data_IF_883958786541
#
_entry.id   IF_883958786541
#
_cell.length_a   1.000
_cell.length_b   1.000
_cell.length_c   1.000
_cell.angle_alpha   90.00
_cell.angle_beta   90.00
_cell.angle_gamma   90.00
#
_symmetry.space_group_name_H-M   'P 1'
#
loop_
_entity.id
_entity.type
_entity.pdbx_description
1 polymer ?
#
# COMPACT_ATOMS: atom_id res chain seq x y z
N UNK A 1 -79.54 114.05 73.08
CA UNK A 1 -78.43 113.78 72.65
C UNK A 1 -79.48 112.11 72.00
N UNK A 2 -80.90 112.45 72.28
CA UNK A 2 -81.38 111.55 71.69
C UNK A 2 -82.32 111.92 70.45
N UNK A 3 -82.55 113.09 69.78
CA UNK A 3 -83.58 113.48 68.76
C UNK A 3 -82.80 113.51 67.63
N UNK A 4 -81.67 114.24 67.25
CA UNK A 4 -80.82 114.04 66.22
C UNK A 4 -80.61 112.63 65.29
N UNK A 5 -80.64 111.53 66.39
CA UNK A 5 -80.55 110.69 65.77
C UNK A 5 -81.36 109.92 65.11
N UNK A 6 -82.97 109.97 65.89
CA UNK A 6 -83.88 109.64 65.60
C UNK A 6 -84.44 110.56 64.30
N UNK A 7 -84.24 111.78 64.41
CA UNK A 7 -84.40 112.19 63.28
C UNK A 7 -83.38 112.05 61.94
N UNK A 8 -82.36 111.37 61.82
CA UNK A 8 -81.51 111.07 60.77
C UNK A 8 -81.74 109.48 60.35
N UNK A 9 -82.23 109.08 61.72
CA UNK A 9 -82.46 107.32 61.02
C UNK A 9 -84.36 107.99 60.22
N UNK A 10 -85.28 108.92 60.86
CA UNK A 10 -86.59 109.09 59.73
C UNK A 10 -85.88 109.68 58.48
N UNK A 11 -85.25 111.16 58.14
CA UNK A 11 -84.79 110.89 56.78
C UNK A 11 -83.77 109.48 56.04
N UNK A 12 -83.25 108.67 56.65
CA UNK A 12 -82.52 107.72 55.91
C UNK A 12 -83.87 106.68 55.55
N UNK A 13 -84.71 106.30 56.34
CA UNK A 13 -86.28 106.22 55.60
C UNK A 13 -87.29 106.42 54.90
N UNK A 14 -87.07 108.45 55.00
CA UNK A 14 -87.77 108.64 53.86
C UNK A 14 -86.81 108.44 52.58
N UNK A 15 -85.88 108.74 52.80
CA UNK A 15 -85.10 108.33 51.28
C UNK A 15 -84.96 106.69 50.77
N UNK A 16 -85.03 106.15 51.81
CA UNK A 16 -85.23 104.55 51.23
C UNK A 16 -86.23 104.79 50.41
N UNK A 17 -87.52 105.16 51.14
CA UNK A 17 -89.20 104.73 50.83
C UNK A 17 -88.88 105.57 49.35
N UNK A 18 -88.54 106.91 49.00
CA UNK A 18 -88.50 107.57 48.27
C UNK A 18 -88.25 106.22 46.42
N UNK A 19 -86.98 106.09 47.01
CA UNK A 19 -86.18 104.58 46.22
C UNK A 19 -86.56 103.97 45.85
N UNK A 20 -87.61 103.16 46.90
CA UNK A 20 -88.61 101.67 46.63
C UNK A 20 -89.62 102.16 46.14
N UNK A 21 -90.03 103.61 45.99
CA UNK A 21 -91.63 104.36 45.57
C UNK A 21 -90.99 104.49 43.82
N UNK A 22 -89.73 105.32 43.60
CA UNK A 22 -89.78 105.21 42.22
C UNK A 22 -89.24 104.11 40.92
N UNK A 23 -88.46 103.05 41.80
CA UNK A 23 -88.46 101.82 41.43
C UNK A 23 -89.61 101.00 41.29
N UNK A 24 -90.90 101.02 42.05
CA UNK A 24 -92.35 100.13 41.70
C UNK A 24 -92.91 101.27 40.87
N UNK A 25 -92.77 102.77 40.71
CA UNK A 25 -93.44 103.08 39.57
C UNK A 25 -92.74 103.08 38.20
N UNK A 26 -91.49 103.11 38.29
CA UNK A 26 -90.83 102.37 37.31
C UNK A 26 -91.07 101.32 36.61
N UNK A 27 -90.90 100.29 37.33
CA UNK A 27 -91.54 98.48 36.99
C UNK A 27 -92.80 98.91 36.30
N UNK A 28 -93.88 99.72 37.05
CA UNK A 28 -95.31 99.68 36.75
C UNK A 28 -95.45 100.60 35.23
N UNK A 29 -94.77 101.91 35.14
CA UNK A 29 -95.00 102.33 33.61
C UNK A 29 -93.83 101.61 32.78
N UNK A 30 -92.76 100.56 33.25
CA UNK A 30 -92.86 99.33 31.69
C UNK A 30 -93.60 98.99 31.78
N UNK A 31 -94.36 98.11 32.39
CA UNK A 31 -95.30 97.66 32.14
C UNK A 31 -96.76 98.00 31.33
N UNK A 32 -97.09 99.26 31.84
CA UNK A 32 -97.94 99.98 30.92
C UNK A 32 -97.50 100.04 29.72
N UNK A 33 -96.40 100.90 29.34
CA UNK A 33 -95.65 100.99 28.01
C UNK A 33 -95.83 99.73 27.22
N UNK A 34 -95.43 98.52 27.98
CA UNK A 34 -94.87 97.07 27.39
C UNK A 34 -96.69 96.67 26.84
N UNK A 35 -97.37 96.79 27.56
CA UNK A 35 -98.60 96.62 27.78
C UNK A 35 -99.67 97.18 26.56
N UNK A 36 -99.37 98.93 26.33
CA UNK A 36 -99.53 99.33 25.04
C UNK A 36 -99.13 99.15 23.52
N UNK A 37 -97.83 99.14 24.11
CA UNK A 37 -97.19 98.12 22.76
C UNK A 37 -97.32 96.99 22.22
N UNK A 38 -97.64 96.39 23.15
CA UNK A 38 -98.30 95.03 22.63
C UNK A 38 -99.80 95.26 22.04
N UNK A 39 -100.65 96.48 22.50
CA UNK A 39 -102.05 96.48 21.69
C UNK A 39 -102.12 97.26 20.64
N UNK A 40 -100.79 98.17 20.46
CA UNK A 40 -100.34 98.78 19.31
C UNK A 40 -101.01 97.68 17.78
N UNK A 41 -101.55 98.64 16.84
CA UNK A 41 -101.62 97.98 15.80
C UNK A 41 -100.97 98.95 14.62
N UNK A 42 -100.36 98.68 13.59
CA UNK A 42 -99.09 98.68 12.97
C UNK A 42 -99.10 99.73 12.40
N UNK A 43 -99.57 101.15 12.54
CA UNK A 43 -99.70 102.47 11.74
C UNK A 43 -98.11 103.35 12.23
N UNK A 44 -97.67 102.74 13.37
CA UNK A 44 -96.46 103.46 14.01
C UNK A 44 -95.15 102.57 14.11
N UNK A 45 -93.88 102.79 13.89
CA UNK A 45 -93.14 102.15 14.15
C UNK A 45 -92.34 102.16 15.56
N UNK A 46 -92.86 100.70 15.77
CA UNK A 46 -92.58 100.20 17.25
C UNK A 46 -91.22 100.99 17.94
N UNK A 47 -90.17 100.95 16.98
CA UNK A 47 -89.31 102.13 17.80
C UNK A 47 -89.40 103.13 18.83
N UNK A 48 -89.95 103.74 17.12
CA UNK A 48 -90.17 105.35 17.74
C UNK A 48 -91.17 105.84 19.01
N UNK A 49 -92.27 104.49 18.76
CA UNK A 49 -93.21 104.52 19.84
C UNK A 49 -92.69 104.33 21.34
N UNK A 50 -91.56 103.04 21.04
CA UNK A 50 -91.35 102.76 22.08
C UNK A 50 -89.93 103.83 22.85
N UNK A 51 -89.23 104.63 22.13
CA UNK A 51 -88.27 105.77 22.57
C UNK A 51 -89.31 106.91 23.22
N UNK A 52 -90.03 107.32 22.53
CA UNK A 52 -91.06 107.93 22.94
C UNK A 52 -92.26 107.79 24.06
N UNK A 53 -92.63 106.57 24.39
CA UNK A 53 -92.68 105.92 26.06
C UNK A 53 -91.23 106.03 26.80
N UNK A 54 -90.30 105.59 26.14
CA UNK A 54 -89.32 105.53 27.11
C UNK A 54 -88.84 106.75 27.91
N UNK A 55 -88.87 107.82 27.09
CA UNK A 55 -88.54 109.19 27.39
C UNK A 55 -89.76 109.75 27.69
N UNK A 56 -91.13 109.53 27.74
CA UNK A 56 -92.60 109.91 28.40
C UNK A 56 -92.05 109.79 29.86
N UNK A 57 -91.93 108.27 30.17
CA UNK A 57 -91.54 107.71 31.68
C UNK A 57 -90.28 108.05 32.19
N UNK A 58 -89.30 108.50 31.42
CA UNK A 58 -88.02 109.07 32.13
C UNK A 58 -88.46 110.21 33.06
N UNK A 59 -89.18 111.19 31.72
CA UNK A 59 -89.84 112.62 32.56
C UNK A 59 -91.13 112.60 33.69
N UNK A 60 -91.47 111.19 33.50
CA UNK A 60 -92.81 111.43 34.60
C UNK A 60 -92.42 110.84 35.87
N UNK A 61 -91.29 110.15 36.24
CA UNK A 61 -90.14 109.69 37.02
C UNK A 61 -89.05 110.84 37.53
N UNK A 62 -88.94 112.07 36.81
CA UNK A 62 -88.23 112.91 36.93
C UNK A 62 -89.00 114.24 38.16
N UNK A 63 -90.08 114.40 36.69
CA UNK A 63 -90.86 114.32 37.99
C UNK A 63 -91.95 114.78 39.05
N UNK A 64 -91.95 113.21 39.45
CA UNK A 64 -92.03 112.62 40.73
C UNK A 64 -91.21 112.95 41.63
N UNK A 65 -89.72 112.94 40.93
CA UNK A 65 -88.69 113.17 42.10
C UNK A 65 -88.62 114.63 42.23
N UNK A 66 -89.28 115.28 41.69
CA UNK A 66 -88.73 116.74 42.13
C UNK A 66 -89.95 117.20 43.17
N UNK A 67 -91.38 116.90 42.83
CA UNK A 67 -92.11 116.72 43.57
C UNK A 67 -91.88 116.12 45.26
N UNK A 68 -91.77 115.11 44.89
CA UNK A 68 -90.86 114.40 46.16
C UNK A 68 -89.87 115.09 47.17
N UNK A 69 -88.83 116.05 46.40
CA UNK A 69 -87.88 116.39 47.02
C UNK A 69 -88.48 118.19 47.66
N UNK A 70 -89.52 118.01 46.94
CA UNK A 70 -90.18 119.43 47.78
C UNK A 70 -90.84 119.41 48.56
N UNK A 71 -91.84 118.43 48.52
CA UNK A 71 -92.77 118.01 49.55
C UNK A 71 -91.49 117.69 51.18
N UNK A 72 -90.63 116.97 50.61
CA UNK A 72 -89.35 116.22 51.93
C UNK A 72 -89.15 117.21 52.45
N UNK A 73 -88.54 118.80 51.77
CA UNK A 73 -88.03 119.65 52.32
C UNK A 73 -89.09 120.98 53.10
N UNK A 74 -90.10 120.92 52.89
CA UNK A 74 -91.34 121.48 53.33
C UNK A 74 -91.55 120.45 55.00
N UNK A 75 -91.90 119.43 55.07
CA UNK A 75 -91.56 118.31 56.22
C UNK A 75 -90.65 118.71 56.80
N UNK A 76 -89.25 118.83 56.52
CA UNK A 76 -87.92 118.92 57.09
C UNK A 76 -87.81 120.49 57.72
N UNK A 77 -88.63 121.63 57.36
CA UNK A 77 -88.48 122.75 57.66
C UNK A 77 -89.81 122.60 58.63
N UNK A 78 -91.00 122.31 58.98
CA UNK A 78 -92.10 122.48 59.61
C UNK A 78 -90.99 121.66 61.13
N UNK A 79 -90.58 120.38 60.75
CA UNK A 79 -89.79 119.65 62.10
C UNK A 79 -89.28 120.40 62.87
N UNK A 80 -88.54 121.12 62.09
CA UNK A 80 -86.70 122.10 62.77
C UNK A 80 -87.88 123.38 63.45
N UNK A 81 -88.46 123.76 63.12
CA UNK A 81 -89.85 124.87 63.47
C UNK A 81 -90.57 124.26 64.95
N UNK A 82 -90.77 123.08 64.77
CA UNK A 82 -91.46 122.84 66.01
C UNK A 82 -90.75 122.03 67.01
N UNK A 83 -89.03 121.72 66.48
CA UNK A 83 -87.79 121.48 67.38
C UNK A 83 -86.80 122.26 68.71
N UNK A 84 -87.69 123.57 68.20
CA UNK A 84 -86.94 124.55 68.50
C UNK A 84 -88.30 125.31 70.02
N UNK A 85 -89.03 125.14 69.80
CA UNK A 85 -90.70 125.41 70.85
C UNK A 85 -90.49 124.50 72.31
N UNK A 86 -89.78 123.32 72.34
CA UNK A 86 -89.94 122.67 73.89
C UNK A 86 -88.90 122.61 74.65
N UNK A 87 -88.77 123.28 76.36
CA UNK A 87 -88.17 122.95 77.24
C UNK A 87 -89.44 123.28 78.29
N UNK A 88 -90.37 122.85 79.36
CA UNK A 88 -91.35 122.90 80.22
C UNK A 88 -91.24 124.63 81.23
N UNK A 89 -92.03 124.48 82.50
CA UNK A 89 -92.79 123.72 83.01
C UNK A 89 -94.09 124.06 83.50
N UNK A 90 -95.22 123.42 84.32
CA UNK A 90 -96.16 124.08 85.09
C UNK A 90 -96.76 125.49 84.81
N UNK A 91 -98.13 126.12 84.85
CA UNK A 91 -99.06 124.99 84.68
C UNK A 91 -100.42 125.88 84.71
N UNK A 92 -101.79 125.44 84.41
CA UNK A 92 -102.80 125.33 84.36
C UNK A 92 -103.44 126.64 84.11
N UNK A 93 -103.45 127.29 82.72
CA UNK A 93 -103.96 127.80 82.06
C UNK A 93 -104.05 127.69 80.55
N UNK A 94 -102.51 127.44 80.50
CA UNK A 94 -102.24 127.74 78.32
C UNK A 94 -102.71 125.80 78.00
N UNK A 95 -102.67 124.85 78.74
CA UNK A 95 -102.45 123.59 78.18
C UNK A 95 -103.80 123.30 78.09
N UNK A 96 -104.82 123.96 78.09
CA UNK A 96 -106.63 123.95 77.18
C UNK A 96 -106.35 124.68 76.32
N UNK A 97 -105.51 125.64 75.76
CA UNK A 97 -105.74 125.58 74.36
C UNK A 97 -104.54 125.00 73.51
N UNK A 98 -103.27 124.35 74.08
CA UNK A 98 -102.40 123.86 73.38
C UNK A 98 -103.27 122.41 73.31
N UNK A 99 -104.63 122.14 73.51
CA UNK A 99 -105.10 121.22 73.78
C UNK A 99 -106.22 121.22 72.80
N UNK A 100 -106.78 122.51 72.70
CA UNK A 100 -107.52 123.14 71.30
C UNK A 100 -107.08 123.21 70.30
N UNK A 101 -105.67 123.39 70.28
CA UNK A 101 -104.95 123.57 68.75
C UNK A 101 -104.87 122.36 68.39
N UNK A 102 -104.26 121.44 69.07
CA UNK A 102 -103.42 120.49 68.92
C UNK A 102 -104.82 119.25 68.21
N UNK A 103 -106.39 119.45 69.26
CA UNK A 103 -107.60 119.00 68.80
C UNK A 103 -108.22 119.95 67.50
N UNK A 104 -107.56 121.20 66.59
CA UNK A 104 -108.29 121.54 65.99
C UNK A 104 -107.08 120.76 64.51
N UNK A 105 -105.54 120.96 64.75
CA UNK A 105 -104.94 120.39 64.19
C UNK A 105 -104.97 118.71 63.56
N UNK A 106 -105.52 118.10 64.59
CA UNK A 106 -106.29 116.42 64.44
C UNK A 106 -107.59 116.98 63.89
N UNK A 107 -108.58 117.53 64.09
CA UNK A 107 -109.85 117.95 63.16
C UNK A 107 -109.14 118.03 61.51
N UNK A 108 -108.42 119.03 61.44
CA UNK A 108 -107.65 119.64 59.80
C UNK A 108 -106.59 117.95 59.66
N UNK A 109 -106.41 117.89 60.56
CA UNK A 109 -106.14 115.97 60.02
C UNK A 109 -107.12 115.02 59.67
N UNK A 110 -108.06 115.29 60.31
CA UNK A 110 -109.29 114.48 60.18
C UNK A 110 -109.74 114.78 58.65
N UNK A 111 -109.92 116.40 58.84
CA UNK A 111 -110.67 116.85 57.38
C UNK A 111 -109.89 116.84 56.08
N UNK A 112 -108.22 116.59 56.29
CA UNK A 112 -108.09 116.22 55.18
C UNK A 112 -107.09 115.40 54.87
N UNK A 113 -107.59 113.90 55.96
CA UNK A 113 -108.00 112.95 55.72
C UNK A 113 -109.13 112.56 54.73
N UNK A 114 -110.38 113.45 55.34
CA UNK A 114 -111.81 113.04 54.90
C UNK A 114 -111.49 113.49 53.52
N UNK A 115 -110.84 114.42 53.05
CA UNK A 115 -110.64 114.90 51.70
C UNK A 115 -109.89 114.60 50.50
N UNK A 116 -108.81 113.83 51.00
CA UNK A 116 -108.09 113.17 50.27
C UNK A 116 -108.15 112.09 50.02
N UNK A 117 -108.90 111.19 51.24
CA UNK A 117 -109.01 110.04 50.62
C UNK A 117 -110.39 109.24 50.75
N UNK A 118 -111.47 110.34 51.37
CA UNK A 118 -113.25 109.94 51.52
C UNK A 118 -113.47 109.01 52.09
N UNK A 119 -112.68 108.26 53.21
CA UNK A 119 -113.08 107.13 54.15
C UNK A 119 -112.87 107.08 55.37
N UNK A 120 -113.63 107.21 56.36
CA UNK A 120 -114.06 107.06 57.68
C UNK A 120 -113.36 105.83 58.17
N UNK A 121 -112.03 105.65 58.37
CA UNK A 121 -111.64 104.41 59.12
C UNK A 121 -111.82 104.01 60.56
N UNK A 122 -112.99 103.08 60.60
CA UNK A 122 -113.38 102.17 61.84
C UNK A 122 -112.73 101.01 62.05
N UNK A 123 -111.85 101.24 63.32
CA UNK A 123 -111.11 100.41 64.37
C UNK A 123 -111.30 98.75 64.06
N UNK A 124 -112.64 98.76 63.31
CA UNK A 124 -112.42 96.68 62.53
C UNK A 124 -111.38 96.82 61.19
N UNK A 125 -111.09 97.80 60.62
CA UNK A 125 -110.66 97.63 59.03
C UNK A 125 -109.19 97.71 59.50
N UNK A 126 -108.52 98.03 60.78
CA UNK A 126 -107.33 98.52 61.05
C UNK A 126 -106.76 96.90 61.24
N UNK A 127 -108.09 96.39 62.25
CA UNK A 127 -107.21 94.96 62.61
C UNK A 127 -107.43 93.83 61.66
N UNK A 128 -108.06 94.25 60.21
CA UNK A 128 -108.25 93.19 59.23
C UNK A 128 -107.22 93.45 58.90
N UNK A 129 -106.31 94.87 58.36
CA UNK A 129 -105.20 94.62 57.64
C UNK A 129 -103.87 94.61 58.55
N UNK A 130 -104.21 94.60 59.86
CA UNK A 130 -103.20 93.77 60.59
C UNK A 130 -102.95 92.13 60.80
N UNK A 131 -104.33 91.68 60.51
CA UNK A 131 -104.17 90.39 60.06
C UNK A 131 -103.71 89.71 58.59
N UNK A 132 -104.32 90.31 57.62
CA UNK A 132 -103.36 90.86 56.15
C UNK A 132 -101.81 90.71 56.23
N UNK A 133 -101.27 91.90 57.29
CA UNK A 133 -100.03 92.03 57.29
C UNK A 133 -99.29 90.68 58.25
N UNK A 134 -99.82 89.95 59.38
CA UNK A 134 -99.61 89.13 59.94
C UNK A 134 -99.62 87.56 59.05
N UNK A 135 -100.60 87.05 58.17
CA UNK A 135 -100.57 86.31 56.96
C UNK A 135 -99.60 86.57 56.10
N UNK A 136 -99.07 87.69 55.69
CA UNK A 136 -98.27 88.01 54.85
C UNK A 136 -96.77 88.04 55.27
N UNK A 137 -96.68 88.08 56.47
CA UNK A 137 -95.72 87.92 57.64
C UNK A 137 -95.27 86.55 57.10
N UNK A 138 -96.49 85.78 57.92
CA UNK A 138 -96.44 83.95 57.74
C UNK A 138 -95.98 83.78 56.42
N UNK A 139 -96.21 84.14 55.43
CA UNK A 139 -95.81 83.21 53.79
C UNK A 139 -94.93 84.04 52.97
N UNK A 140 -94.30 84.91 53.50
CA UNK A 140 -92.92 85.37 53.78
C UNK A 140 -91.87 84.67 54.89
N UNK A 141 -92.11 84.08 55.74
CA UNK A 141 -91.08 83.45 56.76
C UNK A 141 -91.41 81.85 55.87
N UNK A 142 -92.43 81.62 55.31
CA UNK A 142 -92.65 80.76 54.52
C UNK A 142 -91.91 80.31 53.37
N UNK A 143 -91.79 81.48 52.42
CA UNK A 143 -90.92 82.03 51.22
C UNK A 143 -89.49 81.79 51.72
N UNK A 144 -89.02 82.41 52.67
CA UNK A 144 -87.70 82.58 53.62
C UNK A 144 -87.40 80.81 53.72
N UNK A 145 -88.27 80.27 54.28
CA UNK A 145 -87.51 78.63 54.19
C UNK A 145 -87.24 77.79 53.06
N UNK A 146 -88.20 78.31 52.22
CA UNK A 146 -87.99 77.95 50.98
C UNK A 146 -86.66 77.67 50.27
N UNK A 147 -86.38 79.42 50.71
CA UNK A 147 -85.59 79.71 49.72
C UNK A 147 -84.22 79.26 50.23
N UNK A 148 -84.08 79.40 51.53
CA UNK A 148 -83.20 78.71 52.31
C UNK A 148 -82.61 77.20 51.92
N UNK A 149 -83.71 76.21 51.64
CA UNK A 149 -83.85 74.78 51.02
C UNK A 149 -83.35 75.03 50.05
N UNK A 150 -83.76 75.82 48.55
CA UNK A 150 -83.38 75.64 47.47
C UNK A 150 -81.98 76.15 47.18
N UNK A 151 -81.33 77.59 48.11
CA UNK A 151 -79.96 77.57 48.62
C UNK A 151 -79.31 76.40 48.30
N UNK A 152 -80.02 75.53 49.45
CA UNK A 152 -79.01 74.20 50.02
C UNK A 152 -79.05 73.16 49.28
N UNK A 153 -80.20 73.40 48.38
CA UNK A 153 -80.27 72.13 47.71
C UNK A 153 -79.10 72.53 46.43
N UNK A 154 -79.11 73.78 45.73
CA UNK A 154 -78.23 74.68 45.16
C UNK A 154 -76.61 74.25 45.04
N UNK A 155 -76.27 74.22 46.63
CA UNK A 155 -75.09 73.95 46.95
C UNK A 155 -75.09 72.60 46.90
N UNK A 156 -75.43 71.84 46.97
CA UNK A 156 -75.11 70.17 47.18
C UNK A 156 -75.18 69.60 45.81
N UNK A 157 -76.24 70.42 44.63
CA UNK A 157 -76.15 70.19 43.34
C UNK A 157 -74.98 70.53 42.96
N UNK A 158 -74.18 71.75 43.35
CA UNK A 158 -72.93 72.08 42.95
C UNK A 158 -72.10 71.50 42.86
N UNK A 159 -71.78 70.79 44.09
CA UNK A 159 -70.95 69.76 45.01
C UNK A 159 -70.65 68.46 44.23
N UNK A 160 -71.88 68.04 44.00
CA UNK A 160 -72.29 66.64 43.25
C UNK A 160 -71.69 67.05 41.41
N UNK A 161 -71.90 68.44 41.05
CA UNK A 161 -71.07 68.75 39.79
C UNK A 161 -70.11 68.35 39.67
N UNK A 162 -69.50 69.02 40.71
CA UNK A 162 -67.93 69.23 40.65
C UNK A 162 -67.18 67.98 40.92
N UNK A 163 -67.62 67.10 41.92
CA UNK A 163 -67.18 65.71 41.98
C UNK A 163 -67.23 64.71 40.73
N UNK A 164 -68.81 65.03 40.31
CA UNK A 164 -68.61 64.59 38.75
C UNK A 164 -67.94 65.12 37.89
N UNK A 165 -67.46 65.91 37.75
CA UNK A 165 -66.18 66.42 37.12
C UNK A 165 -64.55 66.21 37.09
N UNK A 166 -64.66 66.39 38.27
CA UNK A 166 -63.46 65.38 39.10
C UNK A 166 -63.27 64.17 38.34
N UNK A 167 -64.09 63.22 38.73
CA UNK A 167 -64.16 61.89 38.20
C UNK A 167 -64.16 61.48 36.57
N UNK A 168 -64.85 62.72 36.14
CA UNK A 168 -64.93 62.70 34.47
C UNK A 168 -63.82 62.49 34.14
N UNK A 169 -62.93 63.92 34.56
CA UNK A 169 -61.41 64.26 34.28
C UNK A 169 -60.49 62.53 34.59
N UNK A 170 -60.66 61.96 35.50
CA UNK A 170 -59.60 61.26 36.20
C UNK A 170 -59.93 60.17 35.54
N UNK A 171 -61.27 59.88 34.74
CA UNK A 171 -61.44 58.50 33.94
C UNK A 171 -61.02 58.52 32.17
N UNK A 172 -60.98 60.00 31.90
CA UNK A 172 -60.39 59.98 30.76
C UNK A 172 -58.83 60.13 30.81
N UNK A 173 -58.41 60.45 32.27
CA UNK A 173 -56.71 60.24 31.95
C UNK A 173 -56.77 58.56 32.06
N UNK A 174 -57.41 58.14 32.75
CA UNK A 174 -57.12 56.41 33.18
C UNK A 174 -57.19 55.70 31.45
N UNK A 175 -58.43 56.43 31.14
CA UNK A 175 -58.68 55.71 29.40
C UNK A 175 -58.01 56.06 28.41
N UNK A 176 -56.99 57.36 28.43
CA UNK A 176 -55.89 57.66 27.74
C UNK A 176 -54.71 57.21 28.18
N UNK A 177 -54.28 56.86 29.62
CA UNK A 177 -53.34 55.74 29.65
C UNK A 177 -54.15 54.48 29.22
N UNK A 178 -54.72 53.45 29.32
CA UNK A 178 -55.20 52.45 29.14
C UNK A 178 -55.09 52.34 27.51
N UNK A 179 -55.07 53.29 26.94
CA UNK A 179 -55.11 53.47 24.84
C UNK A 179 -53.63 53.37 24.65
N UNK A 180 -52.90 54.37 25.46
CA UNK A 180 -51.07 53.82 25.13
C UNK A 180 -50.82 52.83 26.13
N UNK A 181 -51.24 52.35 26.69
CA UNK A 181 -50.79 50.65 27.15
C UNK A 181 -51.35 49.90 25.84
N UNK A 182 -52.43 49.93 25.47
CA UNK A 182 -53.08 49.12 24.33
C UNK A 182 -51.76 49.30 22.85
N UNK A 183 -51.99 50.24 22.63
CA UNK A 183 -50.90 50.47 21.78
C UNK A 183 -49.75 50.03 21.71
N UNK A 184 -48.82 49.93 23.05
CA UNK A 184 -47.68 49.63 23.14
C UNK A 184 -47.35 48.13 23.16
N UNK A 185 -48.66 47.23 23.51
CA UNK A 185 -48.86 46.32 23.51
C UNK A 185 -49.35 45.68 22.18
N UNK A 186 -49.47 46.19 21.62
CA UNK A 186 -49.94 46.14 19.85
C UNK A 186 -48.67 46.15 18.89
N UNK A 187 -47.86 47.38 19.02
CA UNK A 187 -46.71 47.30 18.37
C UNK A 187 -45.46 45.84 19.00
N UNK A 188 -45.80 46.06 20.43
CA UNK A 188 -44.82 44.73 20.79
C UNK A 188 -45.65 43.69 20.48
N UNK A 189 -46.42 42.76 20.53
CA UNK A 189 -47.07 41.64 20.18
C UNK A 189 -46.59 41.78 18.40
N UNK A 190 -46.77 42.92 17.72
CA UNK A 190 -46.20 42.88 15.79
C UNK A 190 -44.89 42.45 16.18
N UNK A 191 -43.67 42.94 16.95
CA UNK A 191 -42.38 42.73 16.86
C UNK A 191 -42.74 41.57 16.95
N UNK A 192 -42.78 40.48 18.16
CA UNK A 192 -42.65 39.23 18.96
C UNK A 192 -43.11 37.91 17.70
N UNK A 193 -44.65 38.79 16.80
CA UNK A 193 -45.05 37.86 15.73
C UNK A 193 -43.84 37.91 14.75
N UNK A 194 -43.03 39.04 13.74
CA UNK A 194 -42.33 39.46 13.07
C UNK A 194 -40.55 38.54 13.69
N UNK A 195 -40.19 38.30 14.80
CA UNK A 195 -39.08 37.29 15.57
C UNK A 195 -39.53 36.06 15.19
N UNK A 196 -41.25 35.53 15.66
CA UNK A 196 -41.29 34.61 15.56
C UNK A 196 -41.44 33.62 14.11
N UNK A 197 -41.97 34.70 13.17
CA UNK A 197 -41.69 34.57 11.72
C UNK A 197 -40.07 34.02 11.15
N UNK A 198 -39.28 35.14 11.41
CA UNK A 198 -38.01 35.12 11.40
C UNK A 198 -37.04 33.82 12.02
N UNK A 199 -37.41 33.60 13.46
CA UNK A 199 -37.24 32.06 13.36
C UNK A 199 -37.59 31.22 12.72
N UNK A 200 -38.60 30.54 12.68
CA UNK A 200 -39.17 29.70 11.92
C UNK A 200 -38.71 29.73 10.33
N UNK A 201 -38.41 30.39 10.09
CA UNK A 201 -37.47 30.59 8.86
C UNK A 201 -35.82 29.93 8.86
N UNK A 202 -35.79 30.21 10.09
CA UNK A 202 -34.37 30.04 10.48
C UNK A 202 -33.95 28.50 10.95
N UNK A 203 -35.36 27.96 11.49
CA UNK A 203 -35.49 26.09 11.83
C UNK A 203 -35.05 25.81 10.38
N UNK A 204 -36.28 26.20 9.44
CA UNK A 204 -36.61 25.30 8.07
C UNK A 204 -35.48 25.33 7.37
N UNK A 205 -34.38 26.24 7.34
CA UNK A 205 -33.44 26.75 6.86
C UNK A 205 -32.26 25.53 7.79
N UNK A 206 -32.57 25.38 9.03
CA UNK A 206 -31.71 24.73 9.38
C UNK A 206 -31.99 23.07 9.59
N UNK A 207 -33.41 22.97 9.73
CA UNK A 207 -33.79 21.63 9.38
C UNK A 207 -33.32 20.77 7.56
N UNK A 208 -33.17 21.67 6.81
CA UNK A 208 -32.89 21.00 5.39
C UNK A 208 -31.09 21.49 5.49
N UNK A 209 -30.53 21.75 5.91
CA UNK A 209 -28.99 21.81 6.24
C UNK A 209 -29.03 20.18 7.25
N UNK A 210 -29.50 19.67 8.34
CA UNK A 210 -29.62 18.55 8.72
C UNK A 210 -29.74 17.58 8.18
N UNK A 211 -30.88 17.47 6.80
CA UNK A 211 -31.12 16.26 5.89
C UNK A 211 -30.07 16.31 4.53
N UNK A 212 -29.37 17.74 4.68
CA UNK A 212 -28.19 17.61 3.29
C UNK A 212 -27.54 16.76 4.39
N UNK A 213 -26.94 17.04 5.83
CA UNK A 213 -25.78 16.72 5.99
C UNK A 213 -25.67 14.84 6.48
N UNK A 214 -27.57 14.49 6.86
CA UNK A 214 -27.74 13.31 6.96
C UNK A 214 -27.42 12.73 5.82
N UNK A 215 -28.01 13.07 4.53
CA UNK A 215 -27.30 11.97 3.19
C UNK A 215 -26.32 12.40 2.81
N UNK A 216 -25.41 12.78 3.23
CA UNK A 216 -24.07 13.12 3.04
C UNK A 216 -23.31 12.26 3.20
N UNK A 217 -23.86 12.15 5.22
CA UNK A 217 -23.56 11.13 6.43
C UNK A 217 -23.08 9.70 5.73
N UNK A 218 -24.65 9.51 5.37
CA UNK A 218 -25.14 8.12 4.66
C UNK A 218 -24.44 7.82 3.53
N UNK A 219 -23.78 8.61 2.88
CA UNK A 219 -23.25 8.29 1.44
C UNK A 219 -21.91 7.84 1.55
N UNK A 220 -20.88 8.90 3.04
CA UNK A 220 -19.59 8.76 3.07
C UNK A 220 -19.96 7.69 3.81
N UNK A 221 -20.68 6.98 4.38
CA UNK A 221 -20.41 5.87 5.26
C UNK A 221 -20.39 4.81 4.52
N UNK A 222 -21.64 4.16 3.24
CA UNK A 222 -21.52 3.76 2.33
C UNK A 222 -20.36 3.66 1.81
N UNK A 223 -19.60 4.32 0.83
CA UNK A 223 -18.33 4.69 0.45
C UNK A 223 -17.47 3.88 1.11
N UNK A 224 -17.11 4.35 2.81
CA UNK A 224 -16.25 3.79 3.29
C UNK A 224 -16.16 2.58 4.04
N UNK A 225 -17.01 1.92 3.84
CA UNK A 225 -17.72 0.42 3.87
C UNK A 225 -17.42 -0.52 2.36
N UNK A 226 -17.52 0.25 1.51
CA UNK A 226 -17.03 -0.17 0.10
C UNK A 226 -15.66 -0.48 0.15
N UNK A 227 -14.84 1.07 0.36
CA UNK A 227 -13.29 1.25 0.52
C UNK A 227 -12.59 -0.08 1.56
N UNK A 228 -13.04 -0.21 2.76
CA UNK A 228 -12.73 -1.13 3.68
C UNK A 228 -12.90 -2.58 3.37
N UNK A 229 -14.50 -2.49 2.58
CA UNK A 229 -14.21 -4.13 1.59
C UNK A 229 -12.97 -4.66 0.47
N UNK A 230 -13.08 -3.79 0.08
CA UNK A 230 -11.53 -3.49 -1.03
C UNK A 230 -10.75 -4.06 -1.14
N UNK A 231 -10.09 -2.60 0.34
CA UNK A 231 -8.83 -2.78 1.16
C UNK A 231 -8.91 -4.33 1.78
N UNK A 232 -10.01 -5.00 2.20
CA UNK A 232 -9.76 -6.62 3.07
C UNK A 232 -9.44 -7.18 1.92
N UNK A 233 -10.25 -7.28 0.70
CA UNK A 233 -9.92 -8.40 -0.48
C UNK A 233 -8.27 -7.88 -0.90
N UNK A 234 -8.35 -6.98 -1.40
CA UNK A 234 -6.47 -6.39 -1.57
C UNK A 234 -5.62 -6.94 -0.75
N UNK A 235 -5.69 -6.95 0.80
CA UNK A 235 -4.85 -7.54 1.55
C UNK A 235 -4.76 -9.26 1.69
N UNK A 236 -6.02 -9.64 1.14
CA UNK A 236 -5.87 -11.20 0.73
C UNK A 236 -5.57 -11.55 -0.42
N UNK A 237 -5.85 -10.65 -1.16
CA UNK A 237 -5.06 -11.11 -2.72
C UNK A 237 -3.65 -10.85 -2.52
N UNK A 238 -3.20 -10.02 -1.56
CA UNK A 238 -1.39 -9.83 -1.21
C UNK A 238 -0.60 -10.94 -0.79
N UNK A 239 -1.35 -11.41 0.63
CA UNK A 239 -0.81 -12.61 1.21
C UNK A 239 -1.03 -13.95 0.24
N UNK A 240 -1.76 -14.01 -0.61
CA UNK A 240 -2.23 -15.03 -1.25
C UNK A 240 -0.83 -15.00 -2.65
N UNK A 241 -0.72 -13.73 -2.90
CA UNK A 241 0.39 -13.60 -3.99
C UNK A 241 1.65 -13.83 -3.27
N UNK A 242 2.04 -13.63 -2.01
CA UNK A 242 2.93 -13.66 -1.46
C UNK A 242 3.65 -14.97 -1.13
N UNK A 243 2.31 -15.88 -1.18
CA UNK A 243 2.82 -17.61 -0.16
C UNK A 243 3.43 -18.02 -1.81
N UNK A 244 2.70 -17.88 -2.73
CA UNK A 244 3.09 -18.36 -3.73
C UNK A 244 4.38 -17.88 -4.67
N UNK A 245 4.56 -16.63 -4.33
CA UNK A 245 6.23 -16.27 -4.35
C UNK A 245 7.14 -16.92 -3.49
N UNK A 246 6.94 -17.13 -2.52
CA UNK A 246 7.76 -17.46 -1.38
C UNK A 246 7.40 -19.49 -1.71
N UNK A 247 6.46 -20.23 -2.07
CA UNK A 247 6.27 -21.68 -2.58
C UNK A 247 7.37 -21.59 -3.93
N UNK A 248 7.44 -20.66 -5.01
CA UNK A 248 8.05 -20.75 -6.35
C UNK A 248 9.84 -20.44 -5.86
N UNK A 249 9.92 -19.67 -4.84
CA UNK A 249 11.51 -19.50 -4.70
C UNK A 249 12.08 -20.59 -4.21
N UNK A 250 11.35 -21.06 -2.71
CA UNK A 250 11.90 -22.34 -2.14
C UNK A 250 12.12 -23.42 -3.46
N UNK A 251 10.72 -23.26 -4.13
CA UNK A 251 10.82 -24.64 -5.23
C UNK A 251 11.95 -24.06 -6.32
N UNK A 252 12.61 -23.00 -6.85
CA UNK A 252 13.67 -22.85 -7.59
C UNK A 252 14.94 -23.17 -6.68
N UNK A 253 15.14 -22.61 -5.33
CA UNK A 253 16.37 -22.85 -4.20
C UNK A 253 16.47 -24.53 -4.67
N UNK A 254 15.79 -25.50 -4.35
CA UNK A 254 15.72 -26.54 -4.62
C UNK A 254 15.96 -27.47 -5.74
N UNK A 255 15.55 -27.08 -6.71
CA UNK A 255 15.81 -27.10 -8.72
C UNK A 255 17.69 -26.64 -8.28
N UNK A 256 18.03 -25.34 -8.27
CA UNK A 256 18.95 -24.85 -7.79
C UNK A 256 20.45 -26.10 -7.55
N UNK A 257 19.98 -26.19 -6.06
CA UNK A 257 20.42 -26.91 -5.16
C UNK A 257 21.00 -28.83 -5.87
N UNK A 258 20.21 -29.16 -6.63
CA UNK A 258 19.97 -30.39 -7.11
C UNK A 258 20.79 -30.12 -8.63
N UNK A 259 20.49 -29.28 -9.28
CA UNK A 259 21.81 -28.73 -10.48
C UNK A 259 23.23 -29.04 -9.96
N UNK A 260 22.92 -27.89 -8.60
CA UNK A 260 24.74 -27.71 -8.74
C UNK A 260 25.40 -29.47 -8.13
N UNK A 261 24.86 -30.19 -7.76
CA UNK A 261 25.19 -31.87 -7.14
C UNK A 261 25.43 -32.52 -8.29
N UNK A 262 24.45 -32.60 -9.14
CA UNK A 262 24.50 -33.06 -10.72
C UNK A 262 25.84 -32.08 -11.19
N UNK A 263 25.90 -30.87 -11.41
CA UNK A 263 27.21 -30.75 -12.13
C UNK A 263 28.53 -30.94 -11.45
N UNK A 264 28.33 -31.29 -10.19
CA UNK A 264 29.44 -31.84 -9.10
C UNK A 264 29.78 -32.94 -9.54
N UNK A 265 28.74 -34.12 -9.17
CA UNK A 265 28.99 -35.42 -9.63
C UNK A 265 29.45 -35.54 -11.24
N UNK A 266 28.99 -34.75 -12.39
CA UNK A 266 29.60 -34.88 -13.77
C UNK A 266 30.86 -34.08 -14.04
N UNK A 267 31.01 -33.32 -13.28
CA UNK A 267 32.56 -32.86 -13.12
C UNK A 267 33.82 -33.89 -12.67
N UNK A 268 33.61 -34.50 -11.27
CA UNK A 268 33.98 -35.82 -11.06
C UNK A 268 33.86 -36.84 -11.81
N UNK A 269 33.21 -37.20 -12.61
CA UNK A 269 33.06 -38.24 -13.66
C UNK A 269 33.66 -37.66 -14.78
N UNK A 270 33.90 -36.72 -15.20
CA UNK A 270 34.73 -36.19 -16.66
C UNK A 270 36.47 -36.14 -16.10
N UNK A 271 36.70 -35.93 -14.60
CA UNK A 271 38.04 -36.26 -14.67
C UNK A 271 38.14 -37.61 -14.10
N UNK A 272 37.57 -38.47 -13.62
CA UNK A 272 37.90 -40.20 -14.01
C UNK A 272 37.71 -40.32 -15.07
N UNK A 273 37.20 -39.74 -16.20
CA UNK A 273 37.22 -40.12 -17.38
C UNK A 273 38.81 -39.63 -18.12
N UNK A 274 38.86 -38.23 -17.86
CA UNK A 274 40.43 -38.00 -18.24
C UNK A 274 41.15 -38.61 -18.08
N UNK A 275 41.53 -38.92 -16.71
CA UNK A 275 42.27 -39.91 -15.44
C UNK A 275 42.48 -40.77 -16.85
N UNK A 276 41.34 -41.75 -17.03
CA UNK A 276 41.11 -43.38 -17.39
C UNK A 276 42.14 -43.09 -18.80
N UNK A 277 41.92 -42.13 -19.71
CA UNK A 277 41.84 -41.69 -21.18
C UNK A 277 43.76 -41.80 -20.93
N UNK A 278 43.92 -40.89 -19.98
CA UNK A 278 45.83 -40.50 -19.82
C UNK A 278 46.60 -42.01 -19.72
N UNK A 279 45.55 -42.95 -18.26
CA UNK A 279 46.42 -44.23 -18.22
C UNK A 279 46.28 -44.90 -19.60
N UNK A 280 45.02 -45.23 -20.27
CA UNK A 280 44.74 -45.82 -21.12
C UNK A 280 46.17 -45.21 -22.95
N UNK A 281 46.34 -44.02 -22.53
CA UNK A 281 47.69 -43.53 -23.93
C UNK A 281 48.44 -44.02 -23.34
N UNK A 282 49.38 -43.84 -22.02
CA UNK A 282 50.82 -44.30 -21.40
C UNK A 282 50.71 -45.38 -21.47
N UNK A 283 49.58 -46.59 -21.58
CA UNK A 283 49.37 -48.26 -21.56
C UNK A 283 49.68 -48.19 -23.70
N UNK A 284 49.36 -47.79 -24.40
CA UNK A 284 49.09 -47.46 -25.48
C UNK A 284 50.73 -47.21 -26.18
N UNK A 285 50.99 -46.16 -25.57
CA UNK A 285 52.34 -45.87 -26.11
C UNK A 285 53.77 -46.92 -25.86
N UNK A 286 52.83 -47.52 -23.95
CA UNK A 286 53.99 -48.62 -23.54
C UNK A 286 53.86 -50.25 -24.92
N UNK A 287 52.66 -50.28 -25.03
CA UNK A 287 52.39 -51.40 -25.78
C UNK A 287 53.01 -51.23 -27.26
N UNK A 288 53.21 -49.99 -28.04
CA UNK A 288 53.81 -49.52 -29.06
C UNK A 288 55.38 -49.95 -29.05
N UNK A 289 56.15 -49.50 -28.07
CA UNK A 289 57.31 -49.38 -28.05
C UNK A 289 57.78 -51.07 -27.75
N UNK A 290 56.94 -52.09 -27.12
CA UNK A 290 56.87 -53.07 -26.67
C UNK A 290 57.04 -54.26 -28.54
N UNK A 291 56.11 -53.25 -28.70
CA UNK A 291 55.76 -53.95 -30.61
C UNK A 291 56.62 -53.98 -31.40
N UNK A 292 57.27 -52.82 -31.36
CA UNK A 292 58.86 -52.35 -32.37
C UNK A 292 59.78 -53.03 -32.06
N UNK A 293 59.84 -52.97 -30.48
CA UNK A 293 61.08 -54.03 -29.86
C UNK A 293 60.87 -55.39 -30.13
N UNK A 294 59.83 -56.27 -30.82
CA UNK A 294 59.46 -57.67 -30.69
C UNK A 294 59.86 -57.39 -32.64
N UNK A 295 59.18 -56.63 -33.24
CA UNK A 295 59.50 -56.55 -34.71
C UNK A 295 61.07 -56.42 -35.47
N UNK A 296 61.93 -55.84 -34.17
CA UNK A 296 63.22 -55.95 -34.35
C UNK A 296 64.02 -56.89 -34.34
N UNK A 297 63.09 -57.64 -32.82
CA UNK A 297 64.34 -58.97 -32.50
C UNK A 297 63.62 -60.11 -33.78
N UNK A 298 63.17 -59.47 -33.82
CA UNK A 298 61.64 -60.79 -35.23
C UNK A 298 62.95 -60.53 -36.47
N UNK A 299 63.48 -59.23 -37.03
CA UNK A 299 64.05 -59.03 -37.88
C UNK A 299 65.58 -59.41 -38.01
N UNK A 300 66.37 -59.40 -36.47
CA UNK A 300 67.49 -60.02 -35.91
C UNK A 300 67.21 -61.36 -36.66
N UNK A 301 66.05 -62.49 -35.63
CA UNK A 301 66.13 -63.39 -35.83
C UNK A 301 66.06 -64.17 -37.37
N UNK A 302 65.23 -63.50 -38.47
CA UNK A 302 65.11 -63.55 -39.80
C UNK A 302 66.58 -63.30 -40.24
N UNK A 303 67.37 -62.36 -39.85
CA UNK A 303 68.81 -62.59 -40.57
C UNK A 303 69.51 -63.90 -39.99
N UNK A 304 69.27 -64.03 -38.83
CA UNK A 304 70.24 -65.12 -38.26
C UNK A 304 69.89 -66.41 -38.90
N UNK A 305 68.64 -66.78 -39.13
CA UNK A 305 68.16 -67.58 -39.62
C UNK A 305 68.66 -68.28 -41.00
N UNK A 306 68.63 -66.97 -41.57
CA UNK A 306 68.64 -66.61 -43.14
C UNK A 306 70.76 -67.05 -43.25
N UNK A 307 71.21 -66.74 -42.16
CA UNK A 307 72.87 -67.22 -41.69
C UNK A 307 72.74 -68.51 -41.67
N UNK A 308 72.24 -68.73 -40.88
CA UNK A 308 71.89 -70.48 -40.71
C UNK A 308 72.30 -71.42 -42.01
N UNK A 309 70.80 -70.74 -42.64
CA UNK A 309 70.61 -72.03 -44.09
C UNK A 309 71.57 -71.09 -44.95
N UNK A 310 72.30 -70.57 -44.76
CA UNK A 310 73.44 -70.44 -45.78
C UNK A 310 74.83 -71.41 -45.75
N UNK A 311 74.77 -70.95 -44.37
CA UNK A 311 75.53 -72.16 -43.34
C UNK A 311 75.57 -73.74 -44.00
N UNK A 312 74.55 -73.87 -44.04
CA UNK A 312 73.84 -75.14 -43.87
C UNK A 312 74.03 -75.97 -45.63
N UNK A 313 73.54 -74.59 -46.28
CA UNK A 313 73.37 -75.06 -47.79
C UNK A 313 75.35 -75.24 -48.19
N UNK A 314 76.17 -74.15 -47.79
CA UNK A 314 77.54 -74.38 -48.27
C UNK A 314 77.93 -75.94 -47.33
N UNK A 315 77.60 -76.54 -46.21
CA UNK A 315 77.98 -77.87 -45.90
C UNK A 315 77.31 -78.96 -46.34
N UNK A 316 76.03 -78.64 -46.97
CA UNK A 316 75.61 -79.28 -48.23
C UNK A 316 76.34 -79.56 -49.08
N UNK A 317 76.80 -78.22 -49.65
CA UNK A 317 77.54 -78.68 -50.64
C UNK A 317 79.29 -79.25 -50.73
N UNK A 318 80.01 -78.86 -49.34
CA UNK A 318 80.73 -79.69 -48.89
C UNK A 318 80.69 -81.53 -48.94
N UNK A 319 79.50 -81.97 -48.09
CA UNK A 319 79.09 -83.19 -47.65
C UNK A 319 78.82 -83.72 -49.58
N UNK A 320 78.35 -83.04 -50.19
CA UNK A 320 78.34 -83.76 -51.73
C UNK A 320 79.78 -83.44 -52.23
N UNK A 321 80.65 -82.61 -52.15
CA UNK A 321 81.98 -82.86 -52.65
C UNK A 321 82.70 -83.75 -52.00
N UNK A 322 83.12 -83.71 -50.59
CA UNK A 322 83.22 -85.34 -50.00
C UNK A 322 82.60 -86.62 -50.19
N UNK A 323 81.24 -86.48 -50.55
CA UNK A 323 80.87 -87.97 -51.16
C UNK A 323 81.30 -88.29 -52.48
N UNK A 324 81.51 -87.01 -53.73
CA UNK A 324 82.12 -87.44 -54.91
C UNK A 324 83.56 -87.72 -54.83
N UNK A 325 84.32 -87.00 -54.05
CA UNK A 325 85.86 -87.66 -53.91
C UNK A 325 86.02 -89.04 -52.88
N UNK A 326 85.47 -89.53 -51.89
CA UNK A 326 85.15 -90.35 -51.87
C UNK A 326 84.49 -91.60 -52.33
N UNK A 327 83.53 -91.27 -53.52
CA UNK A 327 83.10 -92.16 -54.75
C UNK A 327 84.55 -92.34 -55.67
N UNK A 328 85.33 -91.31 -56.39
CA UNK A 328 86.77 -91.17 -56.90
C UNK A 328 87.44 -92.11 -55.94
N UNK A 329 87.90 -92.13 -54.45
CA UNK A 329 88.48 -92.67 -53.72
C UNK A 329 88.29 -94.15 -53.94
N UNK A 330 87.41 -94.82 -53.60
CA UNK A 330 86.26 -96.00 -53.78
C UNK A 330 86.56 -96.67 -55.30
N UNK A 331 86.55 -95.86 -56.23
CA UNK A 331 86.67 -96.35 -57.91
C UNK A 331 88.94 -96.98 -57.20
N UNK A 332 89.39 -95.70 -57.59
CA UNK A 332 91.01 -95.87 -57.49
C UNK A 332 91.54 -96.84 -56.73
N UNK A 333 90.29 -96.94 -55.42
CA UNK A 333 91.15 -98.47 -54.22
C UNK A 333 90.48 -99.68 -55.23
N UNK A 334 89.40 -99.93 -55.80
CA UNK A 334 89.07 -100.71 -56.78
C UNK A 334 89.89 -100.77 -57.78
N UNK A 335 90.71 -100.00 -58.61
CA UNK A 335 91.38 -100.17 -59.88
C UNK A 335 92.66 -100.59 -58.70
N UNK A 336 93.14 -100.13 -58.07
CA UNK A 336 94.52 -100.48 -57.59
C UNK A 336 94.73 -102.01 -56.65
N UNK A 337 93.45 -102.30 -56.38
CA UNK A 337 93.01 -103.61 -56.03
C UNK A 337 92.87 -104.75 -56.74
N UNK A 338 92.75 -104.34 -57.99
CA UNK A 338 92.31 -105.13 -59.39
C UNK A 338 94.07 -105.14 -60.06
N UNK A 339 95.00 -103.59 -59.95
CA UNK A 339 96.31 -104.25 -60.45
C UNK A 339 96.94 -105.16 -59.14
N UNK A 340 96.61 -104.57 -58.37
CA UNK A 340 97.34 -105.77 -56.92
C UNK A 340 96.95 -107.34 -56.90
N UNK A 341 95.80 -107.43 -58.16
CA UNK A 341 95.04 -109.15 -57.74
C UNK A 341 96.02 -109.14 -59.36
N UNK A 342 96.15 -108.38 -60.37
CA UNK A 342 97.20 -109.02 -61.41
C UNK A 342 98.76 -108.95 -61.13
N UNK A 343 98.91 -108.32 -60.19
CA UNK A 343 100.36 -108.04 -59.65
C UNK A 343 100.91 -109.37 -59.54
N UNK A 344 99.85 -109.95 -58.55
CA UNK A 344 99.96 -111.16 -57.25
C UNK A 344 99.91 -112.19 -58.33
N UNK A 345 98.83 -112.40 -59.20
CA UNK A 345 98.87 -113.82 -60.55
C UNK A 345 100.23 -113.12 -61.28
N UNK A 346 100.44 -112.36 -61.59
CA UNK A 346 101.43 -112.38 -62.52
C UNK A 346 102.86 -112.48 -61.41
N UNK A 347 103.29 -112.43 -60.32
CA UNK A 347 103.93 -112.81 -58.91
C UNK A 347 103.42 -114.60 -58.86
N UNK A 348 102.86 -115.17 -58.85
CA UNK A 348 102.35 -116.27 -58.81
C UNK A 348 103.02 -116.98 -60.18
N UNK A 349 102.43 -116.38 -61.53
CA UNK A 349 103.15 -117.18 -62.33
C UNK A 349 104.41 -116.97 -62.80
N UNK A 350 105.19 -115.96 -61.61
CA UNK A 350 106.87 -116.08 -62.10
C UNK A 350 107.18 -117.08 -61.23
N UNK A 351 106.77 -116.93 -59.84
CA UNK A 351 107.15 -118.01 -59.14
C UNK A 351 106.75 -119.56 -59.44
N UNK A 352 105.67 -119.88 -60.16
CA UNK A 352 105.64 -121.05 -61.10
C UNK A 352 107.22 -121.51 -61.59
N UNK A 353 107.41 -120.23 -62.89
CA UNK A 353 108.28 -120.06 -63.83
C UNK A 353 110.11 -120.54 -63.09
N UNK A 354 109.79 -119.83 -61.30
CA UNK A 354 111.10 -120.31 -60.82
C UNK A 354 111.02 -121.68 -60.28
N UNK A 355 109.80 -122.54 -60.13
CA UNK A 355 109.83 -123.73 -59.56
C UNK A 355 110.42 -124.50 -60.69
N UNK A 356 109.41 -124.25 -61.79
CA UNK A 356 110.02 -125.29 -63.09
C UNK A 356 111.45 -125.14 -63.40
N UNK A 357 112.08 -123.80 -63.51
CA UNK A 357 113.89 -123.38 -63.73
C UNK A 357 114.34 -124.35 -62.39
N UNK A 358 113.43 -124.85 -61.47
CA UNK A 358 114.63 -125.08 -60.34
C UNK A 358 113.94 -126.64 -60.29
N UNK A 359 113.29 -127.39 -61.10
CA UNK A 359 113.01 -129.00 -61.45
C UNK A 359 113.79 -128.89 -62.35
N UNK A 360 113.70 -128.07 -63.74
CA UNK A 360 114.67 -128.29 -64.66
C UNK A 360 116.35 -128.70 -64.30
N UNK A 361 116.61 -127.48 -63.02
CA UNK A 361 118.17 -127.91 -62.56
C UNK A 361 117.97 -129.12 -61.76
N UNK A 362 117.39 -129.59 -60.97
CA UNK A 362 117.52 -130.84 -60.38
C UNK A 362 117.30 -131.91 -61.49
N UNK A 363 117.14 -131.90 -62.78
CA UNK A 363 116.83 -132.67 -63.81
C UNK A 363 118.18 -132.63 -63.78
N UNK A 364 118.79 -131.86 -64.62
CA UNK A 364 119.60 -131.38 -65.47
C UNK A 364 121.18 -132.23 -64.06
N UNK A 365 121.01 -131.70 -62.87
CA UNK A 365 121.71 -132.59 -62.09
C UNK A 365 121.83 -134.44 -62.13
N UNK A 366 120.50 -134.50 -62.36
CA UNK A 366 120.07 -135.93 -62.25
C UNK A 366 120.96 -136.86 -63.21
N UNK A 367 120.80 -135.97 -64.38
CA UNK A 367 121.52 -136.43 -65.55
C UNK A 367 123.17 -136.65 -65.70
N UNK A 368 123.92 -135.61 -64.77
CA UNK A 368 125.14 -135.54 -64.91
C UNK A 368 125.77 -136.39 -63.98
N UNK A 369 124.77 -136.88 -63.03
CA UNK A 369 125.09 -137.90 -61.88
C UNK A 369 125.06 -139.00 -62.68
N UNK A 370 124.00 -139.67 -63.39
CA UNK A 370 124.12 -140.44 -64.26
C UNK A 370 124.81 -141.07 -65.32
N UNK A 371 125.29 -139.50 -65.77
CA UNK A 371 126.95 -140.04 -66.86
C UNK A 371 127.71 -140.21 -66.00
N UNK A 372 127.98 -139.75 -64.90
CA UNK A 372 129.07 -139.84 -64.35
C UNK A 372 129.37 -141.43 -63.91
N UNK A 373 128.50 -142.33 -63.37
CA UNK A 373 128.22 -143.55 -62.83
C UNK A 373 128.90 -144.43 -64.10
N UNK A 374 128.52 -143.95 -65.40
CA UNK A 374 128.69 -145.15 -66.48
C UNK A 374 130.04 -145.20 -66.96
N UNK A 375 130.46 -143.93 -66.31
CA UNK A 375 132.40 -143.73 -66.95
C UNK A 375 133.31 -144.63 -66.05
N UNK A 376 132.88 -144.83 -65.02
CA UNK A 376 133.78 -145.88 -63.72
C UNK A 376 134.01 -147.30 -64.11
N UNK A 377 132.86 -147.93 -64.84
CA UNK A 377 132.79 -149.56 -64.73
C UNK A 377 133.63 -150.31 -66.00
N UNK A 378 134.47 -149.72 -66.70
CA UNK A 378 135.09 -150.44 -67.79
C UNK A 378 135.67 -150.84 -67.83
N UNK A 379 136.96 -152.65 -68.06
CA UNK A 379 137.60 -153.21 -67.55
C UNK A 379 138.79 -152.10 -68.29
N UNK A 380 138.42 -151.67 -69.62
CA UNK A 380 139.90 -151.41 -70.15
C UNK A 380 140.66 -150.15 -69.63
N UNK A 381 139.79 -149.76 -69.17
CA UNK A 381 140.08 -147.96 -68.39
C UNK A 381 140.46 -148.30 -66.77
N UNK A 382 140.34 -149.78 -66.53
CA UNK A 382 140.65 -150.48 -65.04
C UNK A 382 142.17 -150.76 -65.28
N UNK A 383 142.50 -151.66 -66.43
CA UNK A 383 143.96 -152.00 -66.98
C UNK A 383 144.69 -151.02 -67.19
N UNK A 384 144.28 -149.93 -68.58
CA UNK A 384 145.00 -148.75 -68.45
C UNK A 384 145.56 -147.80 -67.33
N UNK A 385 144.31 -147.68 -66.03
CA UNK A 385 145.26 -147.13 -65.24
C UNK A 385 146.31 -147.86 -64.33
N UNK A 386 145.86 -149.10 -64.14
CA UNK A 386 147.08 -150.22 -63.59
C UNK A 386 148.14 -150.32 -64.24
N UNK A 387 148.41 -150.14 -65.70
CA UNK A 387 149.55 -149.77 -66.49
C UNK A 387 150.35 -148.32 -66.44
N UNK A 388 149.44 -147.90 -66.55
CA UNK A 388 149.91 -146.04 -66.17
C UNK A 388 151.04 -146.46 -65.14
N UNK A 389 150.78 -146.77 -64.08
CA UNK A 389 151.14 -147.13 -62.81
C UNK A 389 152.44 -147.60 -62.67
N UNK A 390 152.59 -148.61 -63.59
CA UNK A 390 153.90 -149.47 -63.49
C UNK A 390 154.97 -149.06 -63.90
N UNK A 391 156.48 -149.21 -63.41
CA UNK A 391 157.48 -148.73 -63.61
C UNK A 391 158.29 -149.46 -64.24
N UNK A 392 158.24 -151.15 -64.45
CA UNK A 392 158.72 -151.76 -65.44
C UNK A 392 157.99 -152.50 -66.27
N UNK A 393 157.72 -153.23 -67.60
CA UNK A 393 157.05 -154.01 -68.30
C UNK A 393 157.02 -155.16 -67.41
N UNK A 394 155.45 -155.57 -67.47
CA UNK A 394 155.31 -156.95 -66.55
C UNK A 394 154.84 -157.86 -67.68
N UNK A 395 154.85 -159.17 -67.85
CA UNK A 395 154.43 -160.41 -68.52
C UNK A 395 153.03 -160.32 -68.67
N UNK A 396 152.22 -160.81 -69.55
CA UNK A 396 151.01 -161.04 -69.56
C UNK A 396 150.50 -162.26 -68.05
N UNK A 397 151.23 -163.02 -67.78
CA UNK A 397 151.05 -163.86 -66.49
C UNK A 397 150.65 -162.80 -65.07
N UNK A 398 151.87 -161.92 -65.30
CA UNK A 398 152.07 -160.88 -64.10
C UNK A 398 151.12 -160.15 -63.92
N UNK A 399 150.29 -159.12 -65.13
CA UNK A 399 149.33 -158.40 -65.50
C UNK A 399 147.78 -159.19 -64.73
N UNK A 400 147.17 -160.59 -65.32
CA UNK A 400 146.28 -161.24 -64.83
C UNK A 400 146.40 -161.70 -63.44
N UNK A 401 147.74 -161.95 -62.79
CA UNK A 401 147.63 -162.35 -61.37
C UNK A 401 147.36 -160.51 -60.61
N UNK A 402 148.27 -159.53 -60.47
CA UNK A 402 147.91 -158.48 -60.48
C UNK A 402 146.70 -157.67 -59.95
N UNK A 403 146.01 -158.13 -61.07
CA UNK A 403 144.45 -157.51 -61.17
C UNK A 403 143.60 -158.38 -60.78
N UNK A 404 143.32 -159.90 -60.52
CA UNK A 404 142.62 -160.60 -60.58
C UNK A 404 141.80 -160.47 -61.76
N UNK A 405 141.86 -160.93 -62.59
CA UNK A 405 141.27 -160.88 -64.24
C UNK A 405 141.66 -162.23 -64.45
N UNK A 406 140.71 -163.03 -65.49
CA UNK A 406 141.01 -163.80 -66.16
C UNK A 406 142.15 -163.65 -67.18
N UNK A 407 142.90 -164.46 -67.47
CA UNK A 407 143.69 -164.44 -68.17
C UNK A 407 143.18 -163.93 -70.01
N UNK A 408 142.36 -164.89 -70.22
CA UNK A 408 141.24 -164.35 -71.96
C UNK A 408 140.73 -163.45 -71.62
N UNK A 409 139.89 -162.33 -70.38
CA UNK A 409 139.46 -161.31 -70.80
C UNK A 409 140.81 -160.19 -70.63
N UNK A 410 142.13 -160.56 -69.74
CA UNK A 410 143.56 -159.55 -69.99
C UNK A 410 143.72 -159.54 -71.78
N UNK A 411 143.74 -160.63 -72.00
CA UNK A 411 144.14 -160.75 -73.58
C UNK A 411 143.54 -159.57 -74.55
N UNK A 412 141.97 -160.03 -74.14
CA UNK A 412 141.12 -159.82 -75.10
C UNK A 412 141.27 -158.09 -74.88
N UNK A 413 141.45 -157.12 -73.68
CA UNK A 413 141.05 -156.14 -73.17
C UNK A 413 142.44 -155.39 -73.67
N UNK A 414 143.36 -155.82 -73.69
CA UNK A 414 145.43 -156.09 -74.15
C UNK A 414 144.98 -155.79 -75.45
N UNK A 415 144.35 -156.63 -76.63
CA UNK A 415 144.21 -156.40 -78.10
C UNK A 415 143.87 -155.58 -78.31
N UNK A 416 142.60 -154.66 -77.67
CA UNK A 416 141.40 -153.98 -77.85
C UNK A 416 142.52 -152.68 -77.54
N UNK A 417 143.03 -152.75 -76.81
CA UNK A 417 144.04 -151.43 -76.53
C UNK A 417 145.55 -151.14 -77.62
N UNK A 418 145.93 -152.47 -77.85
CA UNK A 418 146.55 -152.39 -78.82
C UNK A 418 146.18 -152.09 -80.14
N UNK A 419 144.84 -151.87 -80.17
CA UNK A 419 144.20 -151.83 -81.38
C UNK A 419 143.86 -150.27 -81.40
N UNK A 420 143.78 -149.66 -80.19
CA UNK A 420 143.83 -148.35 -79.80
C UNK A 420 145.24 -148.04 -79.86
N UNK A 421 146.00 -148.48 -80.11
CA UNK A 421 147.58 -148.04 -79.97
C UNK A 421 148.25 -148.12 -78.51
N UNK A 422 147.38 -148.12 -78.03
CA UNK A 422 147.78 -147.30 -76.79
C UNK A 422 148.45 -148.08 -75.87
N UNK A 423 148.86 -149.20 -76.48
CA UNK A 423 149.99 -150.41 -75.39
C UNK A 423 150.27 -151.95 -76.76
N UNK A 424 152.05 -152.02 -76.39
CA UNK A 424 152.32 -152.69 -77.59
C UNK A 424 153.31 -154.05 -76.81
N UNK A 425 152.85 -155.74 -77.91
CA UNK A 425 152.86 -156.38 -76.94
C UNK A 425 154.31 -157.24 -77.74
N UNK A 426 155.62 -157.58 -77.08
CA UNK A 426 156.75 -157.69 -77.57
C UNK A 426 157.05 -159.17 -76.40
N UNK A 427 157.60 -160.41 -76.84
CA UNK A 427 158.18 -161.19 -76.57
C UNK A 427 157.48 -161.50 -74.85
N UNK A 428 156.33 -161.55 -74.99
CA UNK A 428 155.23 -161.76 -73.88
C UNK A 428 155.44 -160.85 -72.47
N UNK A 429 155.74 -159.95 -73.13
CA UNK A 429 155.66 -158.55 -72.24
C UNK A 429 154.61 -157.43 -72.36
N UNK A 430 154.21 -156.54 -71.86
CA UNK A 430 153.63 -155.60 -71.96
C UNK A 430 154.37 -154.36 -71.93
N UNK A 431 153.82 -153.33 -73.26
CA UNK A 431 154.51 -152.18 -72.95
C UNK A 431 153.65 -151.32 -73.36
N UNK A 432 153.49 -149.55 -72.43
CA UNK A 432 152.59 -148.73 -72.63
C UNK A 432 153.10 -148.18 -73.96
N UNK A 433 152.50 -147.59 -75.15
CA UNK A 433 152.95 -147.11 -76.36
C UNK A 433 152.33 -145.28 -76.48
N UNK A 434 151.88 -144.98 -75.14
CA UNK A 434 151.56 -143.50 -75.36
C UNK A 434 151.88 -142.52 -76.26
#
# INVERSE_FOLDING_TARGET
MSEKATFLKILSNIKDFKNSALKQLSLRLSEIIHGFLAEAKPSFSYNEVNTLAEDLKNEVLKYFSNIYEELLNDAISFIKTELEKSTRPSETIELAEKVNQLSNVIKTLEDLLSSSLGIKVEESELIDKVRELLEASSKAGEIENILKEKEKLLEDLQKEADDLKKKLASLEEELNSTKKERSQLEEEKKSLDEEISSLKEKISEKDNEIEKLRTTNEKLTSELEKIKNELTKKTEDYEKMKEKLEEEKNSLSKKISDLERELLEKKEEVRRLEKTIQDLSSSGDTLQKELLKLKDELAEKNIQIRKLERELTEKDAEIRRLKTTNEELVSDLEKLKEEFVKATKDYENMKEKLQQLSENRKRLLSLFDKLSKQLSSSPELRLLSFLMNLKSPLTIEGISKSLGIRMDVVKESLRTLEDLRLVKIENNKVFLTL
#
